data_IF_559222848100
#
_entry.id   IF_559222848100
#
_cell.length_a   1.000
_cell.length_b   1.000
_cell.length_c   1.000
_cell.angle_alpha   90.00
_cell.angle_beta   90.00
_cell.angle_gamma   90.00
#
_symmetry.space_group_name_H-M   'P 1'
#
loop_
_entity.id
_entity.type
_entity.pdbx_description
1 polymer ?
#
# COMPACT_ATOMS: atom_id res chain seq x y z
N UNK A 1 -71.73 45.84 -37.18
CA UNK A 1 -71.84 46.50 -35.94
C UNK A 1 -72.88 45.61 -34.73
N UNK A 2 -71.88 45.15 -33.88
CA UNK A 2 -73.01 44.70 -32.52
C UNK A 2 -73.11 43.37 -32.55
N UNK A 3 -72.19 42.33 -31.54
CA UNK A 3 -72.57 42.07 -30.46
C UNK A 3 -73.86 41.10 -30.42
N UNK A 4 -73.67 39.89 -29.63
CA UNK A 4 -73.30 38.89 -29.01
C UNK A 4 -74.14 37.65 -28.31
N UNK A 5 -73.69 36.48 -28.33
CA UNK A 5 -74.16 36.00 -26.69
C UNK A 5 -73.37 34.62 -26.50
N UNK A 6 -73.61 34.47 -25.33
CA UNK A 6 -72.69 33.54 -24.84
C UNK A 6 -73.41 32.26 -24.05
N UNK A 7 -73.29 31.14 -24.53
CA UNK A 7 -73.84 29.95 -24.37
C UNK A 7 -72.69 29.04 -23.64
N UNK A 8 -73.64 28.95 -21.91
CA UNK A 8 -72.57 27.85 -21.66
C UNK A 8 -72.33 26.42 -21.72
N UNK A 9 -71.92 25.73 -21.18
CA UNK A 9 -71.50 24.16 -21.09
C UNK A 9 -70.76 23.98 -19.98
N UNK A 10 -71.38 23.42 -19.14
CA UNK A 10 -70.79 22.87 -17.62
C UNK A 10 -69.98 21.89 -17.82
N UNK A 11 -68.51 21.80 -17.66
CA UNK A 11 -67.59 20.39 -17.56
C UNK A 11 -67.20 20.45 -15.88
N UNK A 12 -67.88 19.81 -15.23
CA UNK A 12 -66.99 18.70 -13.91
C UNK A 12 -66.13 18.58 -14.25
N UNK A 13 -64.84 19.08 -13.77
CA UNK A 13 -63.50 18.89 -13.40
C UNK A 13 -63.31 17.79 -11.80
N UNK A 14 -63.14 16.58 -12.18
CA UNK A 14 -62.35 16.17 -11.18
C UNK A 14 -61.38 16.17 -10.79
N UNK A 15 -61.27 16.69 -9.30
CA UNK A 15 -60.26 17.26 -8.74
C UNK A 15 -59.31 15.69 -7.93
N UNK A 16 -58.08 15.39 -8.52
CA UNK A 16 -56.84 14.89 -8.48
C UNK A 16 -56.37 15.51 -7.04
N UNK A 17 -56.19 14.77 -6.15
CA UNK A 17 -55.45 15.09 -4.79
C UNK A 17 -53.99 15.28 -5.60
N UNK A 18 -53.37 16.26 -4.95
CA UNK A 18 -51.86 16.57 -5.00
C UNK A 18 -51.02 15.85 -4.32
N UNK A 19 -50.01 15.67 -5.36
CA UNK A 19 -49.42 14.49 -4.68
C UNK A 19 -47.97 15.57 -3.80
N UNK A 20 -47.93 15.28 -2.56
CA UNK A 20 -46.66 16.24 -2.10
C UNK A 20 -45.59 15.63 -2.75
N UNK A 21 -45.15 15.78 -3.13
CA UNK A 21 -43.33 15.46 -3.97
C UNK A 21 -42.89 15.56 -2.17
N UNK A 22 -42.65 14.40 -1.63
CA UNK A 22 -41.12 13.50 -0.61
C UNK A 22 -40.07 14.41 -1.23
N UNK A 23 -39.66 15.20 -1.13
CA UNK A 23 -37.71 15.03 -1.21
C UNK A 23 -37.46 14.28 -0.74
N UNK A 24 -37.10 13.43 -2.26
CA UNK A 24 -36.40 12.46 -1.63
C UNK A 24 -34.95 12.52 -1.87
N UNK A 25 -34.25 12.24 -0.35
CA UNK A 25 -33.00 12.87 -0.04
C UNK A 25 -32.11 12.33 -0.79
N UNK A 26 -31.46 13.39 -1.53
CA UNK A 26 -30.55 13.02 -2.58
C UNK A 26 -29.68 12.16 -2.06
N UNK A 27 -28.82 10.86 -2.91
CA UNK A 27 -28.18 9.77 -2.51
C UNK A 27 -27.03 10.43 -1.48
N UNK A 28 -27.17 9.89 -0.38
CA UNK A 28 -25.82 10.50 0.23
C UNK A 28 -24.61 9.61 -0.14
N UNK A 29 -23.29 10.33 -0.77
CA UNK A 29 -22.43 9.68 -1.46
C UNK A 29 -22.03 8.19 -0.41
N UNK A 30 -21.60 7.42 -1.18
CA UNK A 30 -21.21 6.30 -0.08
C UNK A 30 -20.05 6.41 0.43
N UNK A 31 -20.06 6.62 2.01
CA UNK A 31 -18.80 6.40 2.75
C UNK A 31 -17.70 5.55 2.52
N UNK A 32 -16.57 6.13 2.61
CA UNK A 32 -15.63 5.09 2.43
C UNK A 32 -15.13 4.67 3.52
N UNK A 33 -15.16 2.90 3.46
CA UNK A 33 -14.54 1.80 4.23
C UNK A 33 -13.14 2.30 4.40
N UNK A 34 -12.85 2.86 6.14
CA UNK A 34 -11.29 2.78 6.82
C UNK A 34 -11.98 1.78 8.05
N UNK A 35 -10.84 1.22 8.00
CA UNK A 35 -9.77 0.61 9.45
C UNK A 35 -9.66 1.18 10.58
N UNK A 36 -10.09 1.05 11.63
CA UNK A 36 -10.46 1.65 12.91
C UNK A 36 -8.85 0.53 13.31
N UNK A 37 -8.00 1.30 13.86
CA UNK A 37 -6.35 0.95 14.62
C UNK A 37 -7.09 0.56 16.26
N UNK A 38 -6.25 -0.70 17.06
CA UNK A 38 -6.29 -1.14 18.08
C UNK A 38 -6.30 -0.02 19.19
N UNK A 39 -7.01 -0.04 20.18
CA UNK A 39 -6.42 0.54 21.34
C UNK A 39 -5.43 0.69 21.26
N UNK A 40 -4.83 1.98 22.12
CA UNK A 40 -3.53 2.17 22.38
C UNK A 40 -2.60 1.06 23.76
N UNK A 41 -3.37 0.90 24.48
CA UNK A 41 -3.11 -0.17 25.82
C UNK A 41 -3.09 -1.59 25.41
N UNK A 42 -4.15 -2.01 24.16
CA UNK A 42 -4.09 -3.16 23.81
C UNK A 42 -3.24 -3.45 23.03
N UNK A 43 -3.52 -5.43 22.59
CA UNK A 43 -2.53 -5.40 21.68
C UNK A 43 -3.18 -5.81 20.46
N UNK A 44 -4.51 -5.62 19.89
CA UNK A 44 -4.86 -5.88 18.75
C UNK A 44 -4.39 -4.71 17.72
N UNK A 45 -4.47 -5.19 16.50
CA UNK A 45 -4.02 -4.51 15.13
C UNK A 45 -5.16 -3.62 15.12
N UNK A 46 -6.22 -3.75 14.93
CA UNK A 46 -7.48 -3.24 14.25
C UNK A 46 -8.70 -3.55 15.51
N UNK A 47 -9.87 -3.06 15.44
CA UNK A 47 -11.09 -2.72 16.21
C UNK A 47 -12.42 -2.46 15.02
N UNK A 48 -11.85 -3.21 13.60
CA UNK A 48 -13.12 -3.30 12.84
C UNK A 48 -12.75 -1.87 11.97
N UNK A 49 -14.25 -2.08 11.12
CA UNK A 49 -14.14 -1.26 10.24
C UNK A 49 -15.56 0.05 10.44
N UNK A 50 -14.92 0.99 10.02
CA UNK A 50 -16.01 1.93 10.17
C UNK A 50 -16.66 3.37 8.31
N UNK A 51 -17.64 3.64 7.81
CA UNK A 51 -17.67 4.26 6.76
C UNK A 51 -17.42 5.58 6.98
N UNK A 52 -16.61 6.28 6.57
CA UNK A 52 -16.68 8.24 6.51
C UNK A 52 -16.54 8.78 5.51
N UNK A 53 -17.03 9.79 5.55
CA UNK A 53 -17.28 10.69 4.49
C UNK A 53 -15.46 11.04 3.98
N UNK A 54 -15.44 10.51 2.21
CA UNK A 54 -14.43 11.05 1.90
C UNK A 54 -13.82 12.51 1.53
N UNK A 55 -14.80 13.96 1.66
CA UNK A 55 -14.24 15.00 1.62
C UNK A 55 -13.79 15.54 3.14
N UNK A 56 -14.04 14.01 4.13
CA UNK A 56 -13.52 14.36 5.70
C UNK A 56 -14.10 15.40 6.81
N UNK A 57 -13.78 16.66 7.55
CA UNK A 57 -14.23 17.45 8.23
C UNK A 57 -14.22 18.92 7.26
N UNK A 58 -15.10 19.43 6.01
CA UNK A 58 -14.79 20.31 5.51
C UNK A 58 -15.03 21.32 6.22
N UNK A 59 -13.38 22.19 6.01
CA UNK A 59 -13.37 23.79 6.32
C UNK A 59 -12.89 24.48 5.51
N UNK A 60 -13.51 26.01 6.28
CA UNK A 60 -12.70 27.00 5.12
C UNK A 60 -11.00 27.69 5.76
N UNK A 61 -10.10 26.91 4.89
CA UNK A 61 -8.87 27.04 5.03
C UNK A 61 -8.65 28.60 4.67
N UNK A 62 -7.41 29.26 5.49
CA UNK A 62 -6.95 30.98 4.78
C UNK A 62 -6.34 30.39 4.27
N UNK A 63 -5.46 31.44 3.18
CA UNK A 63 -4.55 31.95 2.44
C UNK A 63 -3.51 31.29 2.44
N UNK A 64 -2.69 30.74 2.42
CA UNK A 64 -1.14 30.45 2.04
C UNK A 64 -0.02 31.83 1.57
N UNK A 65 0.49 32.49 2.38
CA UNK A 65 1.27 33.01 2.31
C UNK A 65 2.00 32.90 0.96
N UNK A 66 2.78 33.82 0.44
CA UNK A 66 3.66 33.92 -1.00
C UNK A 66 4.91 33.30 -0.48
N UNK A 67 5.33 32.84 0.61
CA UNK A 67 6.65 31.69 0.85
C UNK A 67 6.12 30.60 1.26
N UNK A 68 4.95 30.75 1.42
CA UNK A 68 4.26 29.10 1.89
C UNK A 68 3.65 28.35 0.69
N UNK A 69 3.12 29.06 -0.41
CA UNK A 69 2.71 29.05 -1.81
C UNK A 69 3.88 28.33 -2.51
N UNK A 70 5.17 29.00 -2.25
CA UNK A 70 6.33 28.38 -2.78
C UNK A 70 6.78 27.31 -2.23
N UNK A 71 6.77 26.67 -1.25
CA UNK A 71 6.91 25.58 -0.71
C UNK A 71 6.10 24.47 -0.50
N UNK A 72 4.85 24.81 -0.90
CA UNK A 72 3.63 23.79 -1.19
C UNK A 72 3.81 22.93 -1.83
N UNK A 73 3.52 21.71 -2.18
CA UNK A 73 3.52 21.03 -3.30
C UNK A 73 4.49 20.22 -3.75
N UNK A 74 6.33 20.81 -2.74
CA UNK A 74 7.52 20.61 -3.03
C UNK A 74 7.98 19.03 -2.97
N UNK A 75 8.10 18.32 -3.96
CA UNK A 75 7.86 16.84 -3.89
C UNK A 75 9.66 16.33 -3.62
N UNK A 76 10.14 15.19 -2.98
CA UNK A 76 11.49 15.28 -3.01
C UNK A 76 11.79 13.67 -2.79
N UNK A 77 12.73 13.12 -3.07
CA UNK A 77 13.04 11.52 -3.15
C UNK A 77 14.23 11.73 -2.12
N UNK A 78 13.69 11.41 -1.10
CA UNK A 78 14.25 11.07 0.02
C UNK A 78 15.40 9.25 0.49
N UNK A 79 14.27 8.67 -0.40
CA UNK A 79 15.32 7.01 -0.54
C UNK A 79 15.40 7.01 -1.91
N UNK A 80 16.18 6.58 -2.64
CA UNK A 80 16.57 6.88 -4.22
C UNK A 80 17.39 5.14 -4.59
N UNK A 81 16.40 3.83 -4.69
CA UNK A 81 17.06 2.85 -4.99
C UNK A 81 16.74 2.28 -6.42
N UNK A 82 16.66 3.57 -7.04
CA UNK A 82 16.45 3.02 -8.63
C UNK A 82 14.84 3.81 -9.15
N UNK A 83 15.22 3.60 -10.75
CA UNK A 83 13.68 4.24 -11.04
C UNK A 83 12.55 3.82 -10.68
N UNK A 84 11.68 4.82 -10.41
CA UNK A 84 10.48 4.41 -10.25
C UNK A 84 9.61 2.90 -11.01
N UNK A 85 9.90 3.01 -12.25
CA UNK A 85 9.30 2.27 -12.92
C UNK A 85 9.50 0.62 -13.24
N UNK A 86 10.75 0.45 -11.95
CA UNK A 86 11.28 -0.54 -11.66
C UNK A 86 11.46 -0.45 -9.94
N UNK A 87 10.98 0.30 -9.18
CA UNK A 87 10.58 -0.09 -7.89
C UNK A 87 9.02 0.32 -7.11
N UNK A 88 9.08 -0.28 -6.06
CA UNK A 88 8.02 0.29 -5.46
C UNK A 88 8.05 1.55 -4.52
N UNK A 89 7.27 2.54 -5.15
CA UNK A 89 7.36 4.04 -4.73
C UNK A 89 6.12 4.37 -3.64
N UNK A 90 6.88 4.41 -2.16
CA UNK A 90 5.64 5.27 -1.02
C UNK A 90 5.76 6.70 -1.21
N UNK A 91 5.42 7.08 -1.21
CA UNK A 91 4.53 8.74 -1.20
C UNK A 91 4.20 8.93 0.36
N UNK A 92 4.87 10.07 0.91
CA UNK A 92 4.60 10.38 2.42
C UNK A 92 4.06 11.81 2.43
N UNK A 93 2.84 11.97 2.50
CA UNK A 93 2.30 13.60 2.67
C UNK A 93 2.17 14.05 4.41
N UNK A 94 2.89 14.90 4.63
CA UNK A 94 2.81 15.34 5.83
C UNK A 94 1.32 16.27 6.04
N UNK A 95 0.91 16.56 7.11
CA UNK A 95 0.19 17.17 7.75
C UNK A 95 -0.21 17.89 8.69
N UNK A 96 -0.63 19.19 9.06
CA UNK A 96 -0.12 19.78 10.65
C UNK A 96 1.62 20.64 10.43
N UNK A 97 1.84 20.47 9.52
CA UNK A 97 3.38 21.36 9.81
C UNK A 97 2.66 22.22 8.86
N UNK A 98 3.65 23.34 10.06
CA UNK A 98 3.83 24.68 8.69
C UNK A 98 4.71 24.95 8.14
N UNK A 99 5.26 25.89 7.28
CA UNK A 99 6.31 26.37 6.89
C UNK A 99 7.87 26.16 7.28
N UNK A 100 7.79 26.44 8.74
CA UNK A 100 8.72 26.59 9.41
C UNK A 100 8.82 25.06 9.81
N UNK A 101 8.25 24.05 10.10
CA UNK A 101 7.98 22.75 10.73
C UNK A 101 8.64 21.73 9.34
N UNK A 102 8.26 22.45 7.84
CA UNK A 102 8.54 21.44 6.97
C UNK A 102 10.36 20.16 7.20
N UNK A 103 11.24 20.72 7.86
CA UNK A 103 12.29 19.87 8.45
C UNK A 103 12.24 18.97 9.32
N UNK A 104 10.91 19.48 10.07
CA UNK A 104 10.59 18.15 11.27
C UNK A 104 9.53 17.26 9.75
N UNK A 105 8.68 17.77 9.66
CA UNK A 105 8.18 16.44 8.47
C UNK A 105 9.09 15.43 8.11
N UNK A 106 10.21 16.14 7.22
CA UNK A 106 11.21 15.73 6.62
C UNK A 106 12.33 14.11 7.63
N UNK A 107 12.18 14.94 8.54
CA UNK A 107 12.72 14.39 10.08
C UNK A 107 11.71 12.60 10.36
N UNK A 108 10.52 12.79 10.49
CA UNK A 108 9.29 12.37 10.84
C UNK A 108 9.57 11.22 9.91
N UNK A 109 9.58 11.80 8.63
CA UNK A 109 9.40 10.68 7.62
C UNK A 109 10.25 9.39 7.20
N UNK A 110 11.85 9.92 7.80
CA UNK A 110 12.87 9.34 7.87
C UNK A 110 12.51 8.34 8.95
N UNK A 111 11.99 8.72 10.10
CA UNK A 111 11.74 8.17 11.18
C UNK A 111 11.13 6.87 11.01
N UNK A 112 10.01 7.30 10.63
CA UNK A 112 8.52 6.11 9.96
C UNK A 112 9.27 5.40 9.19
N UNK A 113 9.78 5.60 7.61
CA UNK A 113 10.78 4.52 7.00
C UNK A 113 11.75 3.49 7.41
N UNK A 114 12.36 4.29 9.06
CA UNK A 114 13.01 3.55 9.46
C UNK A 114 12.62 2.24 10.39
N UNK A 115 11.25 2.85 10.78
CA UNK A 115 10.17 1.96 11.38
C UNK A 115 9.46 0.41 10.62
N UNK A 116 9.71 1.25 9.64
CA UNK A 116 9.04 0.29 8.58
C UNK A 116 9.12 -0.65 8.03
N UNK A 117 11.09 -0.63 7.78
CA UNK A 117 12.22 -1.03 7.36
C UNK A 117 13.48 -1.62 9.00
N UNK A 118 12.67 -1.60 9.78
CA UNK A 118 12.98 -2.80 11.11
C UNK A 118 12.01 -3.59 10.91
N UNK A 119 11.35 -4.17 10.06
CA UNK A 119 10.14 -5.00 10.57
C UNK A 119 10.33 -6.03 9.03
N UNK A 120 10.42 -7.41 9.10
CA UNK A 120 10.82 -8.33 7.80
C UNK A 120 8.99 -8.60 6.87
N UNK A 121 8.94 -8.38 5.86
CA UNK A 121 10.06 -8.70 5.18
C UNK A 121 10.37 -6.85 4.60
N UNK A 122 10.20 -6.19 5.38
CA UNK A 122 10.69 -4.98 4.46
C UNK A 122 12.07 -4.44 4.36
N UNK A 123 12.76 -4.54 5.93
CA UNK A 123 14.29 -5.22 6.22
C UNK A 123 14.90 -5.90 5.13
N UNK A 124 14.52 -6.91 4.80
CA UNK A 124 15.25 -7.64 3.40
C UNK A 124 15.53 -6.72 2.37
N UNK A 125 14.20 -6.05 2.11
CA UNK A 125 13.45 -5.65 0.96
C UNK A 125 13.85 -4.40 0.50
N UNK A 126 14.49 -3.65 1.59
CA UNK A 126 13.88 -2.07 1.10
C UNK A 126 15.05 -1.24 0.30
N UNK A 127 15.57 -2.44 -0.54
CA UNK A 127 16.10 -1.60 -1.24
C UNK A 127 15.32 -2.07 -3.03
N UNK A 128 14.17 -2.26 -2.59
CA UNK A 128 13.14 -2.23 -3.46
C UNK A 128 12.48 -1.22 -3.90
N UNK A 129 12.23 -0.41 -3.05
CA UNK A 129 11.93 0.79 -2.74
C UNK A 129 12.30 1.93 -2.90
N UNK A 130 11.46 3.21 -3.33
CA UNK A 130 11.66 4.09 -3.19
C UNK A 130 10.81 5.04 -1.92
N UNK A 131 11.15 6.18 -1.69
CA UNK A 131 10.57 6.83 -0.81
C UNK A 131 10.49 8.34 -0.95
N UNK A 132 9.18 8.71 -0.98
CA UNK A 132 9.33 10.29 -1.80
C UNK A 132 8.56 11.38 -1.00
N UNK A 133 8.80 12.21 -0.39
CA UNK A 133 7.68 13.18 0.78
C UNK A 133 7.21 14.28 -0.23
N UNK A 134 6.09 14.83 0.11
CA UNK A 134 5.15 15.66 -0.80
C UNK A 134 4.93 16.78 0.76
N UNK A 135 5.52 17.99 0.47
CA UNK A 135 4.96 19.23 0.99
C UNK A 135 3.93 19.74 1.07
N UNK A 136 2.98 19.37 2.32
CA UNK A 136 1.55 20.10 2.04
C UNK A 136 1.86 21.03 3.38
N UNK A 137 1.78 22.41 3.11
CA UNK A 137 2.02 23.46 4.12
C UNK A 137 0.88 23.83 4.99
N UNK A 138 0.73 23.40 6.27
CA UNK A 138 -0.56 24.29 6.81
C UNK A 138 -0.46 25.28 7.55
N UNK A 139 -1.62 25.85 7.58
CA UNK A 139 -1.54 27.15 8.14
C UNK A 139 -1.62 27.19 9.46
N UNK A 140 -1.56 26.15 10.20
CA UNK A 140 -1.32 25.62 11.57
C UNK A 140 -0.54 24.82 12.05
N UNK A 141 -0.01 24.18 12.80
CA UNK A 141 0.87 23.17 13.63
C UNK A 141 -0.40 22.70 14.58
N UNK A 142 -0.24 21.17 14.39
CA UNK A 142 -1.36 20.35 15.16
C UNK A 142 -2.31 19.91 14.14
N UNK A 143 -2.97 19.08 14.10
CA UNK A 143 -4.05 18.26 13.72
C UNK A 143 -5.60 18.29 14.59
N UNK A 144 -6.37 18.45 13.95
CA UNK A 144 -8.15 18.69 14.34
C UNK A 144 -8.12 17.72 15.54
N UNK A 145 -8.70 17.60 16.41
CA UNK A 145 -9.08 16.68 17.60
C UNK A 145 -7.96 16.36 19.03
N UNK A 146 -6.85 17.29 18.61
CA UNK A 146 -5.54 17.26 19.54
C UNK A 146 -5.49 18.32 20.40
N UNK A 147 -5.77 18.76 21.20
CA UNK A 147 -5.92 17.56 22.66
C UNK A 147 -6.16 17.11 22.89
N UNK A 148 -7.96 17.89 22.55
CA UNK A 148 -9.06 17.87 22.97
C UNK A 148 -10.36 17.96 21.42
N UNK A 149 -11.56 17.06 21.44
CA UNK A 149 -12.32 16.22 20.61
C UNK A 149 -12.81 18.16 19.50
N UNK A 150 -12.95 19.13 20.54
CA UNK A 150 -13.36 20.47 20.05
C UNK A 150 -11.97 21.05 19.70
N UNK A 151 -11.04 20.98 19.76
CA UNK A 151 -9.70 21.22 19.02
C UNK A 151 -9.76 21.53 17.38
N UNK A 152 -9.78 22.52 16.72
CA UNK A 152 -9.87 23.13 15.16
C UNK A 152 -8.77 23.78 15.24
N UNK A 153 -8.25 22.98 13.67
CA UNK A 153 -7.07 23.43 13.07
C UNK A 153 -7.48 23.46 11.72
N UNK A 154 -6.43 24.21 11.27
CA UNK A 154 -6.94 24.48 9.61
C UNK A 154 -5.30 24.04 8.97
N UNK A 155 -5.81 22.93 8.55
CA UNK A 155 -4.64 22.29 8.22
C UNK A 155 -4.66 21.72 6.83
N UNK A 156 -3.32 21.25 5.82
CA UNK A 156 -3.36 21.18 3.85
C UNK A 156 -4.14 20.05 3.89
N UNK A 157 -4.39 18.76 4.63
CA UNK A 157 -4.83 17.73 4.49
C UNK A 157 -6.07 17.33 5.36
N UNK A 158 -6.49 18.39 6.25
CA UNK A 158 -7.72 18.24 7.34
C UNK A 158 -7.60 17.14 8.07
N UNK A 159 -6.63 16.44 8.36
CA UNK A 159 -6.59 15.48 9.22
C UNK A 159 -7.43 15.46 10.65
N UNK A 160 -7.82 14.95 11.04
CA UNK A 160 -8.35 14.79 12.51
C UNK A 160 -8.85 13.18 13.30
N UNK A 161 -8.65 13.52 14.53
CA UNK A 161 -8.93 12.47 15.49
C UNK A 161 -10.60 12.41 15.70
N UNK A 162 -11.27 11.55 16.34
CA UNK A 162 -12.76 11.38 16.97
C UNK A 162 -13.46 11.23 15.24
N UNK A 163 -12.80 10.62 14.33
CA UNK A 163 -13.61 10.24 13.17
C UNK A 163 -14.49 9.03 13.84
N UNK A 164 -15.78 9.16 13.42
CA UNK A 164 -17.01 8.66 13.98
C UNK A 164 -16.73 8.19 15.74
N UNK A 165 -16.35 9.42 15.84
CA UNK A 165 -16.32 9.01 17.54
C UNK A 165 -15.52 8.66 18.20
N UNK A 166 -14.56 7.69 17.55
CA UNK A 166 -13.51 7.30 18.21
C UNK A 166 -12.13 7.64 18.35
N UNK A 167 -11.71 7.85 19.56
CA UNK A 167 -11.11 8.98 19.77
C UNK A 167 -9.35 8.57 18.58
N UNK A 168 -9.09 7.56 18.45
CA UNK A 168 -7.93 6.97 17.79
C UNK A 168 -8.15 6.96 16.25
N UNK A 169 -9.34 7.35 15.70
CA UNK A 169 -9.44 7.47 14.73
C UNK A 169 -9.17 8.23 13.82
N UNK A 170 -7.94 8.47 12.95
CA UNK A 170 -7.37 9.53 12.29
C UNK A 170 -7.76 9.33 10.91
N UNK A 171 -9.14 9.96 10.34
CA UNK A 171 -9.26 10.75 9.06
C UNK A 171 -8.57 11.44 8.09
N UNK A 172 -8.90 11.57 7.27
CA UNK A 172 -8.47 12.76 6.45
C UNK A 172 -9.41 12.99 5.26
N UNK A 173 -9.26 14.12 4.39
CA UNK A 173 -9.70 14.38 3.13
C UNK A 173 -9.18 13.81 1.98
N UNK A 174 -9.68 12.32 1.55
CA UNK A 174 -9.04 11.96 0.29
C UNK A 174 -8.77 12.67 -1.18
N UNK A 175 -9.57 13.68 -0.87
CA UNK A 175 -9.56 14.43 -2.45
C UNK A 175 -8.47 15.46 -2.32
N UNK A 176 -8.13 15.72 -0.27
CA UNK A 176 -6.65 16.70 -0.67
C UNK A 176 -5.77 15.85 -0.85
N UNK A 177 -5.42 14.75 -0.27
CA UNK A 177 -4.36 13.92 -0.41
C UNK A 177 -3.98 13.67 -1.27
N UNK A 178 -5.42 13.07 -2.46
CA UNK A 178 -5.14 13.01 -3.94
C UNK A 178 -4.56 14.40 -4.52
N UNK A 179 -4.74 15.54 -4.61
CA UNK A 179 -4.67 16.67 -4.69
C UNK A 179 -2.86 16.70 -4.46
N UNK A 180 -2.07 16.69 -3.31
CA UNK A 180 -0.89 16.41 -3.04
C UNK A 180 -0.12 15.26 -3.53
N UNK A 181 -0.75 13.81 -4.06
CA UNK A 181 0.17 12.61 -4.42
C UNK A 181 -0.40 12.58 -5.70
N UNK A 182 -0.82 13.50 -6.72
CA UNK A 182 -0.71 13.66 -8.01
C UNK A 182 0.52 14.70 -8.34
N UNK A 183 1.01 15.22 -7.52
CA UNK A 183 2.43 16.34 -7.53
C UNK A 183 3.70 14.67 -7.48
N UNK A 184 3.39 13.47 -6.88
CA UNK A 184 4.31 12.49 -7.06
C UNK A 184 3.68 11.54 -7.67
N UNK A 185 3.18 11.37 -9.43
CA UNK A 185 2.58 10.60 -10.04
C UNK A 185 3.20 8.87 -9.71
N UNK A 186 3.76 8.67 -9.27
CA UNK A 186 4.72 7.34 -9.57
C UNK A 186 4.26 6.34 -8.11
N UNK A 187 3.20 7.17 -6.86
CA UNK A 187 2.89 6.38 -6.00
C UNK A 187 2.45 5.02 -6.52
N UNK A 188 2.61 4.26 -5.95
CA UNK A 188 2.37 3.06 -5.86
C UNK A 188 1.44 2.39 -4.27
N UNK A 189 1.83 3.65 -2.74
CA UNK A 189 1.50 3.50 -1.39
C UNK A 189 1.26 4.71 -0.97
N UNK A 190 0.27 5.35 -0.42
CA UNK A 190 0.31 6.38 0.32
C UNK A 190 0.42 6.62 1.95
N UNK A 191 1.10 6.91 2.58
CA UNK A 191 1.73 7.31 4.12
C UNK A 191 0.99 9.37 4.43
N UNK A 192 0.11 9.51 5.03
CA UNK A 192 -0.24 10.36 5.84
C UNK A 192 0.36 10.16 7.15
N UNK A 193 1.28 11.40 7.57
CA UNK A 193 1.78 11.56 8.39
C UNK A 193 1.18 13.09 9.35
N UNK A 194 0.50 12.71 10.22
CA UNK A 194 -0.04 13.71 11.12
C UNK A 194 0.87 14.44 11.53
N UNK A 195 0.87 15.89 12.03
CA UNK A 195 2.24 16.83 13.35
C UNK A 195 1.38 16.39 14.82
N UNK A 196 1.36 15.18 15.59
CA UNK A 196 0.76 14.81 16.83
C UNK A 196 1.65 13.81 17.46
N UNK A 197 1.73 13.70 18.51
CA UNK A 197 2.25 12.78 19.30
C UNK A 197 0.98 12.01 19.85
N UNK A 198 -0.40 12.33 19.95
CA UNK A 198 -0.98 11.29 20.72
C UNK A 198 -1.56 10.25 19.39
N UNK A 199 -2.06 9.04 20.23
CA UNK A 199 -1.87 7.70 19.59
C UNK A 199 -3.09 7.45 18.19
N UNK A 200 -2.82 7.26 17.09
CA UNK A 200 -3.87 7.32 16.46
C UNK A 200 -3.83 6.66 14.60
N UNK A 201 -4.51 6.20 13.79
CA UNK A 201 -4.24 6.05 12.73
C UNK A 201 -5.40 5.97 11.77
N UNK A 202 -5.70 5.09 10.72
CA UNK A 202 -6.68 4.63 9.75
C UNK A 202 -5.97 3.84 8.63
N UNK A 203 -6.72 3.26 8.05
CA UNK A 203 -6.42 2.17 7.01
C UNK A 203 -7.77 2.38 5.63
N UNK A 204 -7.11 2.93 5.01
CA UNK A 204 -8.20 3.63 3.72
C UNK A 204 -7.59 2.16 2.47
N UNK A 205 -8.18 1.45 2.57
CA UNK A 205 -7.75 -0.35 1.53
C UNK A 205 -8.13 -0.08 0.45
N UNK A 206 -8.93 0.79 -0.17
CA UNK A 206 -9.46 1.11 -1.65
C UNK A 206 -8.41 1.63 -2.23
N UNK A 207 -7.91 1.05 -3.36
CA UNK A 207 -7.31 1.37 -4.57
C UNK A 207 -7.86 2.84 -5.37
N UNK A 208 -6.75 3.36 -5.28
CA UNK A 208 -7.43 4.93 -5.87
C UNK A 208 -7.79 4.93 -7.54
N UNK A 209 -8.50 5.28 -7.69
CA UNK A 209 -9.66 5.58 -9.12
C UNK A 209 -8.78 6.36 -10.25
N UNK A 210 -8.24 7.30 -9.25
CA UNK A 210 -7.92 8.19 -10.05
C UNK A 210 -6.29 8.26 -10.22
N UNK A 211 -5.50 7.96 -9.11
CA UNK A 211 -4.14 7.96 -9.58
C UNK A 211 -3.12 6.40 -9.35
N UNK A 212 -4.22 5.20 -8.94
CA UNK A 212 -4.01 3.73 -9.14
C UNK A 212 -2.72 3.50 -7.80
N UNK A 213 -2.50 3.91 -6.97
CA UNK A 213 -2.24 3.78 -5.73
C UNK A 213 -2.70 2.63 -5.29
N UNK A 214 -1.98 2.19 -4.04
CA UNK A 214 -3.26 0.50 -3.44
C UNK A 214 -3.77 0.87 -2.20
N UNK A 215 -3.53 2.18 -1.74
CA UNK A 215 -4.22 2.16 -0.65
C UNK A 215 -3.46 3.59 0.63
N UNK A 216 -4.09 4.27 1.52
CA UNK A 216 -3.94 5.31 2.37
C UNK A 216 -3.61 4.87 3.65
N UNK A 217 -1.94 4.84 3.84
CA UNK A 217 -2.32 5.09 5.83
C UNK A 217 -2.37 6.19 6.56
N UNK A 218 -2.81 6.15 7.15
CA UNK A 218 -2.66 7.51 8.17
C UNK A 218 -1.98 6.81 9.61
N UNK A 219 -1.08 7.84 10.05
CA UNK A 219 -0.28 7.73 11.64
C UNK A 219 -0.21 9.32 11.96
N UNK A 220 -0.34 9.04 13.67
CA UNK A 220 0.45 10.29 14.10
C UNK A 220 2.17 9.60 14.42
N UNK A 221 2.36 11.31 13.50
CA UNK A 221 4.05 11.00 13.58
C UNK A 221 4.91 10.69 14.48
N UNK A 222 4.48 11.69 15.68
CA UNK A 222 5.17 11.97 16.96
C UNK A 222 4.93 10.49 17.72
N UNK A 223 4.38 9.40 17.04
CA UNK A 223 3.71 8.09 17.98
C UNK A 223 4.54 7.02 17.36
N UNK A 224 5.04 5.95 18.43
CA UNK A 224 5.89 4.98 17.90
C UNK A 224 4.36 3.95 17.77
N UNK A 225 4.01 3.69 18.48
CA UNK A 225 2.29 2.34 18.52
C UNK A 225 1.56 2.91 16.77
N UNK A 226 1.91 4.63 16.38
CA UNK A 226 0.98 5.07 15.30
C UNK A 226 2.33 4.44 14.15
N UNK A 227 3.02 4.39 14.49
CA UNK A 227 3.90 3.13 13.10
C UNK A 227 3.66 1.82 13.13
N UNK A 228 3.25 1.33 14.04
CA UNK A 228 3.15 -0.21 14.34
C UNK A 228 1.69 -0.36 13.46
N UNK A 229 0.51 0.86 13.28
CA UNK A 229 -0.46 0.83 12.62
C UNK A 229 -0.34 0.96 11.29
N UNK A 230 0.98 2.01 10.85
CA UNK A 230 0.67 2.40 9.36
C UNK A 230 1.26 0.73 8.66
N UNK A 231 2.65 0.30 9.59
CA UNK A 231 2.54 -1.15 9.27
C UNK A 231 1.84 -2.38 8.49
N UNK A 232 0.55 -2.13 9.87
CA UNK A 232 -0.05 -3.50 9.78
C UNK A 232 -1.41 -2.83 8.43
N UNK A 233 -1.77 -1.52 8.04
CA UNK A 233 -2.44 -1.10 7.13
C UNK A 233 -1.37 -1.33 5.54
N UNK A 234 -0.12 -0.97 5.47
CA UNK A 234 0.88 -1.81 4.50
C UNK A 234 0.46 -3.24 4.31
N UNK A 235 0.08 -3.79 4.85
CA UNK A 235 -0.38 -5.35 5.24
C UNK A 235 -1.60 -5.58 4.04
N UNK A 236 -2.57 -4.50 4.54
CA UNK A 236 -3.70 -5.03 3.68
C UNK A 236 -2.83 -4.53 2.19
N UNK A 237 -2.68 -3.22 1.84
CA UNK A 237 -2.13 -2.68 0.72
C UNK A 237 -1.67 -3.31 -0.53
N UNK A 238 -0.60 -3.48 0.12
CA UNK A 238 0.79 -4.54 -0.91
C UNK A 238 0.30 -5.99 -0.77
N UNK A 239 0.40 -6.55 0.92
CA UNK A 239 0.32 -7.91 0.46
C UNK A 239 -1.19 -8.27 0.56
N UNK A 240 -2.30 -7.51 0.19
CA UNK A 240 -3.74 -7.94 0.17
C UNK A 240 -4.38 -8.58 1.26
N UNK A 241 -3.57 -8.64 2.55
CA UNK A 241 -4.02 -9.69 3.59
C UNK A 241 -4.99 -9.20 4.43
N UNK A 242 -6.14 -9.83 4.66
CA UNK A 242 -7.08 -9.65 5.47
C UNK A 242 -6.56 -9.77 6.94
N UNK A 243 -7.31 -9.24 8.03
CA UNK A 243 -7.54 -9.24 9.53
C UNK A 243 -7.55 -10.67 10.27
N UNK A 244 -6.35 -10.78 11.20
CA UNK A 244 -6.51 -12.20 11.90
C UNK A 244 -7.30 -12.00 13.10
N UNK A 245 -7.46 -10.73 13.81
CA UNK A 245 -8.42 -10.35 14.99
C UNK A 245 -9.91 -10.71 14.70
N UNK A 246 -10.76 -11.35 15.40
CA UNK A 246 -11.76 -11.44 15.56
C UNK A 246 -12.92 -10.46 17.21
N UNK A 247 -14.07 -10.43 16.99
CA UNK A 247 -15.01 -9.95 18.07
C UNK A 247 -15.85 -10.98 18.65
N UNK A 248 -15.44 -11.77 19.80
CA UNK A 248 -15.93 -12.19 20.79
C UNK A 248 -18.14 -11.71 20.98
N UNK A 249 -17.87 -10.58 21.62
CA UNK A 249 -18.79 -9.83 21.76
C UNK A 249 -19.30 -8.78 20.68
N UNK A 250 -19.22 -9.39 19.56
CA UNK A 250 -19.90 -7.68 18.83
C UNK A 250 -21.10 -9.24 17.87
N UNK A 251 -22.37 -7.97 17.94
CA UNK A 251 -23.32 -8.57 16.80
C UNK A 251 -23.09 -9.06 15.46
N UNK A 252 -23.69 -9.67 14.86
CA UNK A 252 -23.14 -9.90 13.45
C UNK A 252 -21.76 -10.33 13.41
N UNK A 253 -20.61 -10.34 14.53
CA UNK A 253 -19.49 -11.32 14.13
C UNK A 253 -19.24 -12.82 15.00
N UNK A 254 -20.19 -13.80 15.57
CA UNK A 254 -20.06 -14.52 16.19
C UNK A 254 -20.11 -15.63 14.81
N UNK A 255 -20.27 -15.72 14.11
CA UNK A 255 -19.90 -17.11 12.94
C UNK A 255 -19.92 -16.84 11.10
N UNK A 256 -18.81 -16.21 10.27
CA UNK A 256 -19.01 -16.47 9.03
C UNK A 256 -19.56 -17.92 8.22
N UNK A 257 -20.54 -17.52 7.56
CA UNK A 257 -21.29 -18.43 6.83
C UNK A 257 -20.80 -17.90 5.40
N UNK A 258 -20.32 -17.01 4.98
CA UNK A 258 -19.96 -16.42 3.55
C UNK A 258 -19.31 -17.44 2.55
N UNK A 259 -18.71 -17.41 1.82
CA UNK A 259 -17.79 -18.16 0.85
C UNK A 259 -15.91 -18.06 1.40
N UNK A 260 -15.16 -18.78 0.46
CA UNK A 260 -13.97 -19.09 0.59
C UNK A 260 -13.37 -17.72 0.43
N UNK A 261 -13.18 -16.97 1.31
CA UNK A 261 -12.30 -15.54 0.66
C UNK A 261 -11.21 -15.72 0.33
N UNK A 262 -11.02 -14.49 -0.67
CA UNK A 262 -9.75 -14.62 -1.25
C UNK A 262 -8.17 -14.08 -0.79
N UNK A 263 -8.45 -13.46 0.52
CA UNK A 263 -7.45 -13.32 1.00
C UNK A 263 -6.14 -14.18 1.33
N UNK A 264 -4.47 -14.37 1.02
CA UNK A 264 -3.87 -15.08 1.62
C UNK A 264 -3.99 -16.01 2.89
N UNK A 265 -4.35 -15.24 3.70
CA UNK A 265 -3.78 -15.53 5.37
C UNK A 265 -5.22 -15.78 6.40
N UNK A 266 -6.57 -15.80 5.31
CA UNK A 266 -7.74 -16.77 6.01
C UNK A 266 -8.60 -17.17 5.35
N UNK A 267 -9.02 -18.59 5.91
CA UNK A 267 -9.99 -19.48 5.45
C UNK A 267 -10.84 -20.23 5.89
N UNK A 268 -12.62 -20.37 5.71
CA UNK A 268 -13.06 -21.54 5.50
C UNK A 268 -12.42 -22.85 5.96
N UNK A 269 -11.43 -23.38 5.46
CA UNK A 269 -11.48 -24.60 5.24
C UNK A 269 -10.03 -25.32 6.80
N UNK A 270 -10.37 -26.58 6.81
CA UNK A 270 -9.46 -27.33 7.78
C UNK A 270 -8.01 -27.04 7.45
N UNK A 271 -7.10 -27.70 8.14
CA UNK A 271 -5.57 -27.60 7.79
C UNK A 271 -5.47 -28.90 7.04
N UNK A 272 -6.11 -29.97 6.94
CA UNK A 272 -6.59 -31.09 6.66
C UNK A 272 -7.20 -30.84 4.76
N UNK A 273 -8.10 -30.13 5.24
CA UNK A 273 -8.48 -29.86 3.63
C UNK A 273 -7.77 -29.23 2.36
N UNK A 274 -7.05 -27.83 3.18
CA UNK A 274 -6.40 -27.19 2.79
C UNK A 274 -4.95 -28.28 2.14
N UNK A 275 -4.22 -28.64 3.13
CA UNK A 275 -3.61 -30.12 2.62
C UNK A 275 -3.94 -31.10 1.85
N UNK A 276 -5.31 -31.82 1.89
CA UNK A 276 -5.72 -32.33 0.90
C UNK A 276 -5.87 -31.81 -0.41
N UNK A 277 -6.22 -30.41 -0.75
CA UNK A 277 -6.87 -29.74 -2.29
C UNK A 277 -5.59 -28.79 -2.58
N UNK A 278 -4.34 -28.69 -1.66
CA UNK A 278 -3.42 -28.20 -1.93
C UNK A 278 -3.85 -26.53 -2.15
N UNK A 279 -4.27 -25.85 -1.44
CA UNK A 279 -4.51 -24.65 -1.75
C UNK A 279 -4.61 -23.72 -0.05
N UNK A 280 -4.94 -22.02 -0.05
CA UNK A 280 -4.15 -21.36 1.02
C UNK A 280 -2.87 -21.76 1.19
N UNK A 281 -2.49 -21.44 2.29
CA UNK A 281 -1.11 -21.99 3.18
C UNK A 281 -0.79 -23.48 3.21
N UNK A 282 -1.27 -24.37 2.85
CA UNK A 282 -0.95 -25.73 2.51
C UNK A 282 0.61 -26.16 2.53
N UNK A 283 1.48 -25.23 2.14
CA UNK A 283 2.89 -25.60 1.79
C UNK A 283 3.85 -25.44 3.16
N UNK A 284 2.75 -24.19 4.13
CA UNK A 284 3.47 -24.02 5.73
C UNK A 284 3.18 -24.23 6.45
N UNK A 285 1.74 -25.79 6.67
CA UNK A 285 1.48 -26.28 7.91
C UNK A 285 2.53 -27.04 8.58
N UNK A 286 2.31 -26.72 9.83
CA UNK A 286 3.51 -27.34 10.49
C UNK A 286 4.95 -26.67 10.93
N UNK A 287 5.06 -25.43 10.08
CA UNK A 287 6.35 -25.00 10.13
C UNK A 287 6.17 -24.20 11.22
N UNK A 288 7.27 -23.95 12.16
CA UNK A 288 7.66 -22.90 13.21
C UNK A 288 7.52 -21.04 12.11
N UNK A 289 6.84 -20.37 12.91
CA UNK A 289 6.60 -18.92 11.98
C UNK A 289 7.29 -18.07 12.93
N UNK A 290 7.76 -17.01 12.09
CA UNK A 290 8.60 -15.95 12.92
C UNK A 290 7.44 -15.01 13.82
N UNK A 291 6.19 -15.17 13.94
CA UNK A 291 5.72 -14.66 15.09
C UNK A 291 5.76 -15.43 16.74
N UNK A 292 6.31 -16.68 16.36
CA UNK A 292 6.36 -17.47 17.24
C UNK A 292 5.83 -18.64 17.35
N UNK A 293 4.72 -18.79 16.68
CA UNK A 293 3.66 -19.70 16.34
C UNK A 293 4.30 -21.17 16.04
N UNK A 294 3.25 -21.55 15.15
CA UNK A 294 3.58 -22.84 14.58
C UNK A 294 2.01 -23.04 13.25
N UNK A 295 2.56 -23.04 11.84
CA UNK A 295 1.48 -22.57 10.86
C UNK A 295 -0.16 -23.91 11.19
N UNK A 296 -1.09 -23.23 11.71
CA UNK A 296 -1.88 -24.48 11.36
C UNK A 296 -3.24 -23.70 10.72
N UNK A 297 -4.59 -24.11 11.46
CA UNK A 297 -5.91 -23.89 10.61
C UNK A 297 -6.09 -23.55 12.20
N UNK A 298 -6.04 -21.66 12.53
CA UNK A 298 -7.02 -21.29 13.92
C UNK A 298 -8.17 -20.81 13.94
N UNK A 299 -9.03 -21.34 14.35
CA UNK A 299 -10.10 -20.30 14.80
C UNK A 299 -10.56 -19.25 15.10
N UNK A 300 -10.97 -18.46 14.16
CA UNK A 300 -11.15 -16.79 14.52
C UNK A 300 -10.33 -15.88 13.59
N UNK A 301 -10.83 -15.32 12.39
CA UNK A 301 -10.27 -14.36 12.20
C UNK A 301 -11.19 -13.24 11.39
N UNK A 302 -10.79 -12.46 10.42
CA UNK A 302 -11.42 -11.52 9.51
C UNK A 302 -12.74 -11.18 10.24
N UNK A 303 -12.75 -10.86 11.28
CA UNK A 303 -13.67 -10.35 12.72
C UNK A 303 -14.71 -11.49 13.09
N UNK A 304 -14.44 -12.49 12.83
CA UNK A 304 -15.61 -13.20 13.10
C UNK A 304 -14.87 -14.52 13.83
N UNK A 305 -15.39 -15.15 15.16
CA UNK A 305 -15.21 -15.75 15.77
C UNK A 305 -15.01 -17.28 15.76
N UNK A 306 -15.93 -17.69 14.64
CA UNK A 306 -15.99 -18.73 14.30
C UNK A 306 -16.08 -19.16 12.52
N UNK A 307 -16.13 -19.79 11.69
CA UNK A 307 -15.95 -20.00 10.69
C UNK A 307 -15.06 -19.88 9.59
N UNK A 308 -14.54 -18.74 10.06
CA UNK A 308 -12.88 -18.57 9.29
C UNK A 308 -11.57 -19.24 10.55
N UNK A 309 -10.69 -19.08 9.73
CA UNK A 309 -9.43 -19.58 10.24
C UNK A 309 -8.41 -19.15 10.22
N UNK A 310 -7.31 -18.26 10.64
CA UNK A 310 -6.04 -17.98 10.59
C UNK A 310 -5.10 -18.94 10.61
N UNK A 311 -3.52 -18.69 9.91
CA UNK A 311 -2.68 -19.18 9.90
C UNK A 311 -1.82 -19.69 11.20
N UNK A 312 -1.27 -18.64 12.08
CA UNK A 312 -0.64 -19.03 13.47
C UNK A 312 -1.97 -17.95 15.26
N UNK A 313 -1.64 -18.46 16.00
CA UNK A 313 -2.21 -17.88 17.09
C UNK A 313 -2.58 -16.31 16.97
N UNK A 314 -1.24 -16.00 16.89
CA UNK A 314 -0.86 -14.20 16.24
C UNK A 314 0.02 -13.79 15.17
N UNK A 315 -0.22 -12.59 14.73
CA UNK A 315 1.20 -12.26 13.77
C UNK A 315 0.24 -10.61 13.80
N UNK A 316 1.21 -10.21 13.04
CA UNK A 316 1.16 -8.55 12.77
C UNK A 316 -0.58 -8.24 12.01
N UNK A 317 -0.75 -8.95 11.59
CA UNK A 317 -2.43 -8.81 11.27
C UNK A 317 -3.53 -9.20 12.21
N UNK A 318 -2.88 -9.46 13.40
CA UNK A 318 -3.78 -9.61 14.50
C UNK A 318 -3.76 -8.48 16.10
N UNK A 319 -2.41 -8.65 16.07
CA UNK A 319 -1.54 -7.89 17.41
C UNK A 319 -0.30 -6.93 16.58
N UNK A 320 -0.12 -5.59 17.19
CA UNK A 320 1.13 -4.74 16.95
C UNK A 320 1.97 -5.29 17.58
N UNK A 321 3.14 -4.87 16.53
CA UNK A 321 4.60 -5.13 17.03
C UNK A 321 4.71 -7.01 17.13
N UNK A 322 3.92 -7.60 16.59
CA UNK A 322 4.43 -8.85 16.03
C UNK A 322 4.87 -9.42 14.87
N UNK A 323 5.45 -10.31 14.74
CA UNK A 323 6.03 -10.48 12.57
C UNK A 323 4.87 -10.75 12.04
N UNK A 324 4.67 -10.54 10.48
CA UNK A 324 4.14 -11.02 10.40
C UNK A 324 4.19 -12.88 10.08
N UNK A 325 3.48 -13.48 10.29
CA UNK A 325 3.45 -15.08 10.11
C UNK A 325 3.62 -15.31 8.43
N UNK A 326 4.30 -16.88 8.26
CA UNK A 326 5.14 -17.26 7.11
C UNK A 326 3.90 -16.96 5.96
N UNK A 327 2.66 -17.09 5.97
CA UNK A 327 1.80 -16.87 4.82
C UNK A 327 1.51 -15.30 4.32
N UNK A 328 1.70 -14.80 5.36
CA UNK A 328 2.04 -13.18 5.55
C UNK A 328 2.78 -12.54 5.35
N UNK A 329 4.13 -13.32 5.59
CA UNK A 329 5.58 -13.06 4.76
C UNK A 329 5.27 -13.50 3.31
N UNK A 330 5.34 -14.46 3.02
CA UNK A 330 5.28 -14.59 1.29
C UNK A 330 4.03 -13.51 0.65
N UNK A 331 3.03 -13.17 1.29
CA UNK A 331 2.04 -12.38 0.70
C UNK A 331 2.82 -10.79 0.39
N UNK A 332 3.18 -10.64 0.98
CA UNK A 332 4.07 -9.61 1.37
C UNK A 332 5.16 -9.35 0.32
N UNK A 333 5.89 -10.62 0.41
CA UNK A 333 7.20 -10.19 -0.87
C UNK A 333 6.50 -10.45 -2.26
N UNK A 334 5.22 -11.00 -2.36
CA UNK A 334 4.67 -11.34 -3.68
C UNK A 334 4.38 -9.60 -3.87
N UNK A 335 3.22 -8.91 -2.97
CA UNK A 335 3.39 -7.61 -3.14
C UNK A 335 4.20 -6.44 -3.76
N UNK A 336 5.38 -6.80 -3.06
CA UNK A 336 7.05 -6.11 -3.18
C UNK A 336 7.03 -6.42 -4.99
N UNK A 337 7.07 -7.76 -5.16
CA UNK A 337 7.61 -8.23 -6.42
C UNK A 337 6.62 -7.68 -7.78
N UNK A 338 5.02 -7.50 -7.10
CA UNK A 338 3.99 -6.64 -8.62
C UNK A 338 4.41 -5.50 -8.72
N UNK A 339 4.95 -4.53 -7.82
CA UNK A 339 5.06 -3.26 -8.18
C UNK A 339 6.86 -2.82 -8.51
N UNK A 340 7.87 -3.50 -8.01
CA UNK A 340 9.37 -4.04 -8.04
C UNK A 340 9.58 -4.89 -9.31
N UNK A 341 10.98 -4.09 -10.14
CA UNK A 341 11.73 -4.78 -10.85
C UNK A 341 13.50 -4.89 -10.66
N UNK A 342 13.92 -6.42 -10.60
CA UNK A 342 15.05 -6.89 -9.90
C UNK A 342 16.51 -6.84 -10.84
N UNK A 343 15.64 -6.59 -12.19
CA UNK A 343 16.64 -6.29 -13.08
C UNK A 343 16.45 -4.91 -14.23
N UNK A 344 17.33 -3.62 -13.63
CA UNK A 344 17.19 -2.63 -14.63
C UNK A 344 18.02 -2.01 -15.25
N UNK A 345 17.79 -1.58 -16.83
CA UNK A 345 18.98 -1.10 -17.80
C UNK A 345 19.59 0.38 -17.69
N UNK A 346 20.85 -0.38 -17.06
CA UNK A 346 21.68 0.97 -16.84
C UNK A 346 22.27 1.59 -18.74
N UNK A 347 22.15 0.20 -18.98
CA UNK A 347 22.98 0.66 -20.66
C UNK A 347 21.64 0.67 -21.29
N UNK A 348 21.19 1.62 -22.00
CA UNK A 348 20.83 1.69 -22.65
C UNK A 348 20.06 0.27 -24.22
N UNK A 349 19.08 -0.07 -24.00
CA UNK A 349 18.85 -1.54 -25.22
C UNK A 349 18.17 -0.63 -26.17
N UNK A 350 17.81 0.15 -26.54
CA UNK A 350 17.09 0.32 -28.18
C UNK A 350 18.30 0.64 -29.21
N UNK A 351 20.11 0.55 -28.76
CA UNK A 351 20.49 0.31 -29.94
C UNK A 351 21.60 -1.05 -29.51
N UNK A 352 22.21 -1.31 -30.82
CA UNK A 352 23.39 -2.57 -30.74
C UNK A 352 24.43 -1.87 -30.37
N UNK A 353 25.19 -2.61 -28.86
CA UNK A 353 26.14 -3.04 -28.50
C UNK A 353 27.44 -3.04 -29.10
N UNK A 354 28.26 -2.48 -29.37
CA UNK A 354 29.74 -3.12 -29.97
C UNK A 354 30.84 -3.66 -29.21
N UNK A 355 32.13 -3.94 -29.58
CA UNK A 355 32.91 -4.74 -28.42
C UNK A 355 33.22 -3.71 -27.95
N UNK A 356 33.79 -2.40 -27.76
CA UNK A 356 34.07 -1.39 -26.97
C UNK A 356 32.72 -1.20 -25.64
N UNK A 357 31.58 -1.40 -26.22
CA UNK A 357 30.29 -1.11 -24.84
C UNK A 357 30.23 -2.11 -23.75
N UNK A 358 29.42 -1.98 -23.04
CA UNK A 358 29.41 -2.70 -21.37
C UNK A 358 27.72 -2.25 -21.25
N UNK A 359 27.11 -3.94 -21.22
CA UNK A 359 26.24 -3.88 -20.69
C UNK A 359 26.24 -4.62 -19.86
N UNK A 360 25.24 -3.37 -18.90
CA UNK A 360 25.19 -3.49 -17.30
C UNK A 360 23.53 -2.97 -16.98
N UNK A 361 23.24 -3.71 -16.32
CA UNK A 361 21.69 -3.57 -15.13
C UNK A 361 22.16 -3.23 -13.70
N UNK A 362 21.04 -2.56 -13.32
CA UNK A 362 20.93 -2.51 -11.64
C UNK A 362 20.40 -3.80 -11.34
N UNK A 363 20.98 -4.38 -9.94
CA UNK A 363 20.49 -5.08 -9.70
C UNK A 363 20.38 -4.91 -7.85
N UNK A 364 19.34 -4.60 -7.45
CA UNK A 364 19.42 -4.12 -5.92
C UNK A 364 20.09 -5.44 -5.37
N UNK A 365 20.76 -5.25 -4.11
CA UNK A 365 21.41 -6.06 -2.65
C UNK A 365 20.10 -6.13 -1.95
N UNK A 366 20.02 -7.39 -1.52
CA UNK A 366 19.43 -7.66 -0.74
C UNK A 366 19.97 -7.41 0.90
N UNK A 367 18.98 -6.86 1.97
CA UNK A 367 19.14 -6.45 3.34
C UNK A 367 19.07 -7.36 4.39
N UNK A 368 18.88 -8.68 4.21
CA UNK A 368 18.50 -9.39 5.09
C UNK A 368 20.15 -10.18 5.51
N UNK A 369 19.72 -9.90 6.73
CA UNK A 369 21.21 -10.34 8.18
C UNK A 369 21.52 -12.04 7.61
N UNK A 370 20.86 -12.40 6.72
CA UNK A 370 21.34 -13.96 6.72
C UNK A 370 22.24 -14.01 5.40
N UNK A 371 22.43 -12.94 4.89
CA UNK A 371 23.78 -12.88 3.79
C UNK A 371 22.69 -12.83 2.10
N UNK A 372 21.64 -13.22 1.73
CA UNK A 372 20.87 -14.05 0.76
C UNK A 372 21.11 -12.86 -0.29
N UNK A 373 21.32 -13.10 -1.70
CA UNK A 373 21.42 -12.00 -2.51
C UNK A 373 20.50 -12.59 -3.73
N UNK A 374 20.35 -11.78 -5.20
CA UNK A 374 20.07 -12.11 -6.05
C UNK A 374 20.73 -12.78 -6.71
N UNK A 375 20.27 -14.24 -7.29
CA UNK A 375 21.20 -14.82 -8.41
C UNK A 375 20.84 -14.15 -9.67
N UNK A 376 22.11 -13.90 -10.32
CA UNK A 376 22.10 -13.11 -11.65
C UNK A 376 22.59 -14.33 -13.02
N UNK A 377 22.57 -14.59 -14.07
CA UNK A 377 22.69 -15.48 -15.30
C UNK A 377 22.58 -14.06 -15.59
N UNK A 378 23.35 -14.84 -17.28
CA UNK A 378 24.00 -14.12 -18.55
C UNK A 378 23.55 -15.35 -19.76
N UNK A 379 22.87 -15.35 -20.78
CA UNK A 379 22.84 -15.80 -21.60
C UNK A 379 22.99 -14.86 -23.08
N UNK A 380 23.58 -15.46 -24.03
CA UNK A 380 23.73 -15.28 -25.42
C UNK A 380 23.33 -16.25 -26.01
N UNK A 381 21.89 -15.53 -26.89
CA UNK A 381 21.31 -16.42 -27.69
C UNK A 381 20.31 -17.28 -27.44
N UNK A 382 20.18 -17.35 -25.64
CA UNK A 382 18.94 -18.39 -24.96
C UNK A 382 20.10 -19.42 -24.50
N UNK A 383 21.54 -19.43 -24.63
CA UNK A 383 22.30 -20.29 -23.97
C UNK A 383 23.34 -19.42 -22.77
N UNK A 384 22.95 -20.26 -21.53
CA UNK A 384 23.57 -19.58 -20.76
C UNK A 384 24.95 -19.41 -20.81
N UNK A 385 25.88 -18.10 -20.19
CA UNK A 385 27.14 -18.22 -20.15
C UNK A 385 27.30 -18.16 -18.69
N UNK A 386 27.84 -19.07 -18.13
CA UNK A 386 28.42 -19.32 -17.02
C UNK A 386 29.18 -18.82 -16.20
N UNK A 387 30.65 -18.32 -17.25
CA UNK A 387 31.75 -17.65 -16.26
C UNK A 387 31.25 -15.76 -16.28
N UNK A 388 29.87 -15.28 -16.41
CA UNK A 388 29.44 -14.43 -16.18
C UNK A 388 28.06 -14.09 -15.09
N UNK A 389 28.07 -15.51 -14.57
CA UNK A 389 27.40 -15.42 -13.43
C UNK A 389 27.48 -14.90 -11.95
N UNK A 390 26.50 -14.04 -11.35
CA UNK A 390 26.92 -13.05 -10.41
C UNK A 390 27.20 -11.78 -11.15
N UNK A 391 27.54 -11.43 -12.15
CA UNK A 391 28.08 -10.23 -12.55
C UNK A 391 26.75 -9.05 -13.24
N UNK A 392 26.29 -7.93 -12.48
CA UNK A 392 25.78 -6.96 -13.22
C UNK A 392 26.24 -6.43 -14.43
N UNK A 393 27.77 -6.42 -15.19
CA UNK A 393 27.85 -6.04 -15.74
C UNK A 393 28.77 -6.73 -16.90
N UNK A 394 28.79 -6.56 -18.18
CA UNK A 394 30.03 -7.15 -18.78
C UNK A 394 29.96 -6.82 -20.25
N UNK A 395 31.15 -6.42 -20.66
CA UNK A 395 31.91 -5.36 -21.37
C UNK A 395 31.77 -7.05 -22.62
N UNK A 396 31.32 -6.69 -24.18
CA UNK A 396 30.50 -7.28 -25.32
C UNK A 396 31.97 -7.82 -25.68
N UNK A 397 33.29 -7.29 -25.88
CA UNK A 397 34.30 -7.99 -26.21
C UNK A 397 34.71 -9.26 -25.26
N UNK A 398 34.13 -9.45 -24.19
CA UNK A 398 33.95 -10.62 -23.18
C UNK A 398 33.62 -11.54 -23.17
N UNK A 399 32.18 -11.53 -24.63
CA UNK A 399 31.45 -12.69 -24.68
C UNK A 399 31.90 -13.43 -25.68
N UNK A 400 33.63 -13.71 -25.71
CA UNK A 400 33.95 -14.84 -27.01
C UNK A 400 34.10 -14.85 -27.96
N UNK A 401 32.87 -13.92 -28.40
CA UNK A 401 32.35 -14.40 -30.00
C UNK A 401 33.41 -14.43 -31.17
N UNK A 402 33.21 -15.34 -31.90
CA UNK A 402 34.04 -15.52 -33.01
C UNK A 402 34.44 -14.16 -33.54
N UNK A 403 35.54 -13.86 -33.52
CA UNK A 403 36.39 -12.46 -34.30
C UNK A 403 35.34 -11.92 -35.63
N UNK A 404 35.04 -13.07 -36.42
CA UNK A 404 34.58 -13.10 -37.73
C UNK A 404 32.58 -13.06 -37.76
N UNK A 405 32.41 -13.42 -36.37
CA UNK A 405 30.70 -13.31 -36.46
C UNK A 405 30.21 -11.49 -36.43
N UNK A 406 29.85 -11.76 -37.71
CA UNK A 406 28.78 -9.93 -38.08
C UNK A 406 27.43 -10.26 -37.82
N UNK A 407 27.25 -11.34 -37.41
CA UNK A 407 25.32 -11.61 -36.77
C UNK A 407 25.29 -10.19 -35.64
N UNK A 408 23.99 -10.20 -35.19
CA UNK A 408 23.63 -9.54 -34.00
C UNK A 408 23.53 -10.76 -33.08
N UNK A 409 23.92 -10.39 -32.31
CA UNK A 409 23.42 -11.49 -31.09
C UNK A 409 21.93 -10.97 -29.94
N UNK A 410 21.51 -11.74 -29.30
CA UNK A 410 20.83 -11.66 -28.34
C UNK A 410 21.22 -11.28 -27.01
N UNK A 411 21.87 -10.49 -26.10
CA UNK A 411 22.92 -10.98 -24.48
C UNK A 411 21.68 -10.42 -23.82
N UNK A 412 21.15 -11.32 -22.75
CA UNK A 412 20.23 -11.04 -22.04
C UNK A 412 20.90 -11.35 -20.35
N UNK A 413 20.56 -10.66 -19.52
CA UNK A 413 20.56 -10.44 -18.04
C UNK A 413 19.36 -10.98 -17.56
N UNK A 414 19.34 -11.85 -16.49
CA UNK A 414 17.95 -12.54 -15.86
C UNK A 414 18.53 -12.21 -14.39
N UNK A 415 18.24 -11.92 -13.64
CA UNK A 415 17.54 -11.89 -12.09
C UNK A 415 16.89 -12.35 -11.53
N UNK A 416 16.70 -12.98 -10.46
CA UNK A 416 16.24 -14.31 -9.60
C UNK A 416 16.26 -13.91 -8.51
N UNK A 417 15.35 -13.96 -7.50
CA UNK A 417 15.03 -14.15 -5.79
C UNK A 417 14.33 -15.93 -5.80
N UNK A 418 15.77 -16.11 -4.84
CA UNK A 418 15.08 -18.03 -4.66
C UNK A 418 14.61 -18.10 -3.12
N UNK A 419 14.29 -16.54 -2.49
CA UNK A 419 14.14 -16.93 -1.22
C UNK A 419 12.86 -18.31 -1.05
N UNK A 420 13.63 -18.56 0.56
CA UNK A 420 12.94 -19.70 0.73
C UNK A 420 11.34 -19.52 1.39
N UNK A 421 11.47 -18.22 1.05
CA UNK A 421 10.29 -17.78 2.40
C UNK A 421 9.05 -17.29 1.02
N UNK A 422 9.07 -17.64 0.33
CA UNK A 422 8.52 -18.02 -1.28
C UNK A 422 7.75 -19.71 -1.30
N UNK A 423 7.45 -19.73 -1.20
CA UNK A 423 6.55 -21.89 -1.70
C UNK A 423 5.76 -22.11 -2.62
N UNK A 424 5.05 -20.66 -3.13
CA UNK A 424 4.07 -21.11 -3.63
C UNK A 424 4.66 -20.42 -5.58
N UNK A 425 4.42 -21.30 -6.47
CA UNK A 425 5.24 -21.59 -7.69
C UNK A 425 5.23 -20.58 -8.56
N UNK A 426 3.73 -20.04 -8.68
CA UNK A 426 3.28 -19.19 -9.59
C UNK A 426 4.12 -17.56 -8.89
N UNK A 427 3.45 -17.46 -7.42
CA UNK A 427 4.43 -15.99 -6.63
C UNK A 427 5.68 -16.05 -7.33
N UNK A 428 6.75 -17.09 -7.00
CA UNK A 428 8.16 -17.63 -7.65
C UNK A 428 8.26 -17.36 -8.85
N UNK A 429 7.39 -17.68 -10.00
CA UNK A 429 7.83 -16.83 -11.23
C UNK A 429 7.81 -15.43 -11.55
N UNK A 430 6.99 -15.25 -10.43
CA UNK A 430 7.20 -13.13 -10.56
C UNK A 430 8.22 -12.85 -10.22
N UNK A 431 8.85 -13.55 -9.36
CA UNK A 431 10.17 -12.70 -8.69
C UNK A 431 11.24 -12.85 -9.57
N UNK A 432 11.40 -12.58 -10.68
CA UNK A 432 12.29 -12.66 -11.99
C UNK A 432 12.67 -11.74 -12.48
N UNK A 433 13.54 -10.79 -13.34
CA UNK A 433 13.65 -10.02 -13.98
C UNK A 433 14.64 -10.08 -15.12
N UNK A 434 14.39 -9.93 -17.11
CA UNK A 434 15.02 -10.02 -17.38
C UNK A 434 15.11 -9.07 -18.53
N UNK A 435 16.88 -8.20 -18.57
CA UNK A 435 16.94 -6.87 -19.42
C UNK A 435 17.54 -7.67 -20.59
N UNK A 436 17.57 -6.92 -22.07
CA UNK A 436 18.03 -7.54 -23.11
C UNK A 436 18.86 -6.55 -24.24
N UNK A 437 19.79 -7.21 -24.67
CA UNK A 437 20.42 -5.72 -25.54
C UNK A 437 20.95 -6.86 -26.94
N UNK A 438 20.60 -5.98 -28.03
CA UNK A 438 20.90 -6.26 -28.95
C UNK A 438 22.85 -6.18 -29.29
N UNK A 439 23.64 -7.16 -29.68
CA UNK A 439 25.18 -7.12 -29.22
C UNK A 439 26.08 -7.57 -30.94
N UNK A 440 26.62 -7.03 -31.25
CA UNK A 440 27.37 -7.31 -32.39
C UNK A 440 29.43 -6.94 -31.76
N UNK A 441 29.82 -8.11 -32.30
CA UNK A 441 31.37 -7.39 -32.37
C UNK A 441 32.02 -6.53 -32.84
#
# INVERSE_FOLDING_TARGET
MAVGAAAALVVVLAAAPGSVAADTPAPRAAGVEVEIPGPEEGTFAGSGHTHVPPEGRDRAAARLSSPEVAADGEVTKTVDNGPSADRLDIVVVGDGYTLAELPRFHADAQKKWGELTAVEPYATYRNLFNVWTVDAVSNQSGVSGDPSPDTVRDTALGSYFWCDEIERLLCVDQGKVDAYVAKAPEADLVLVLANSTKYGGAGYNERSETLGYEGISTASAGNEKSGQVAIHETGHSLGKLADEYFYADYPGYERYVGPEPADSNITTLTAGDMAARGTKWHRWLGEPSPDGGVVGAYEGGGYYVTGLRRPTEDSLMRSLGKPFNLPGVEAMIAGFYREARIASPVTATGRTLRGGDTAKALVPRLAGADGRQLTIRWYLDGREVKALAGRSHVRVSDLALRLLDLRKHTLSLTAEDRTPSVRDRDIARTMRSTVSWTVRL
#
